data_IF_617229204734
#
_entry.id   IF_617229204734
#
_cell.length_a   1.000
_cell.length_b   1.000
_cell.length_c   1.000
_cell.angle_alpha   90.00
_cell.angle_beta   90.00
_cell.angle_gamma   90.00
#
_symmetry.space_group_name_H-M   'P 1'
#
loop_
_entity.id
_entity.type
_entity.pdbx_description
1 polymer ?
#
# COMPACT_ATOMS: atom_id res chain seq x y z
N UNK A 1 16.91 2.27 11.95
CA UNK A 1 17.14 1.39 10.79
C UNK A 1 15.02 0.75 10.64
N UNK A 2 15.09 1.32 9.71
CA UNK A 2 13.92 0.86 8.81
C UNK A 2 13.50 -0.53 8.20
N UNK A 3 12.68 -1.37 9.18
CA UNK A 3 12.09 -2.58 8.25
C UNK A 3 11.76 -2.19 7.21
N UNK A 4 12.20 -2.57 6.43
CA UNK A 4 11.28 -2.55 4.99
C UNK A 4 10.63 -3.87 4.82
N UNK A 5 9.51 -3.78 5.39
CA UNK A 5 8.67 -4.63 5.23
C UNK A 5 8.52 -5.71 3.24
N UNK A 6 8.80 -6.71 3.34
CA UNK A 6 8.89 -7.12 2.02
C UNK A 6 7.24 -7.67 1.81
N UNK A 7 6.90 -7.07 0.53
CA UNK A 7 5.48 -6.85 0.30
C UNK A 7 4.77 -8.64 0.29
N UNK A 8 4.47 -8.87 1.26
CA UNK A 8 3.67 -10.12 1.46
C UNK A 8 2.52 -10.02 0.85
N UNK A 9 2.17 -10.82 -0.49
CA UNK A 9 0.68 -11.18 -0.61
C UNK A 9 0.15 -12.02 0.06
N UNK A 10 -1.21 -11.77 0.41
CA UNK A 10 -1.76 -13.09 1.02
C UNK A 10 -2.35 -14.13 0.13
N UNK A 11 -2.19 -15.10 0.36
CA UNK A 11 -3.01 -16.37 -0.09
C UNK A 11 -4.65 -16.08 -0.49
N UNK A 12 -5.05 -15.95 -1.90
CA UNK A 12 -6.28 -16.14 -2.44
C UNK A 12 -6.33 -14.40 -3.22
N UNK A 13 -6.02 -13.85 -3.20
CA UNK A 13 -5.56 -13.10 -4.75
C UNK A 13 -4.60 -13.80 -5.97
N UNK A 14 -5.47 -13.98 -6.96
CA UNK A 14 -5.03 -14.26 -8.36
C UNK A 14 -4.78 -12.75 -8.76
N UNK A 15 -3.82 -12.57 -9.42
CA UNK A 15 -3.73 -11.53 -9.73
C UNK A 15 -4.48 -10.62 -10.73
N UNK A 16 -5.08 -9.87 -10.40
CA UNK A 16 -6.13 -8.93 -10.97
C UNK A 16 -5.69 -8.91 -12.68
N UNK A 17 -5.74 -9.15 -13.93
CA UNK A 17 -5.59 -8.99 -15.03
C UNK A 17 -5.52 -7.44 -14.79
N UNK A 18 -3.85 -7.14 -15.36
CA UNK A 18 -3.85 -5.88 -15.63
C UNK A 18 -4.74 -4.82 -16.46
N UNK A 19 -5.12 -3.62 -15.41
CA UNK A 19 -6.22 -2.71 -16.66
C UNK A 19 -6.55 -2.79 -18.31
N UNK A 20 -5.55 -3.22 -18.58
CA UNK A 20 -5.13 -3.60 -19.80
C UNK A 20 -5.87 -4.70 -20.61
N UNK A 21 -5.64 -5.48 -19.85
CA UNK A 21 -6.49 -6.77 -20.07
C UNK A 21 -7.93 -7.22 -20.13
N UNK A 22 -8.15 -6.49 -18.72
CA UNK A 22 -9.63 -6.26 -18.75
C UNK A 22 -10.64 -5.70 -19.52
N UNK A 23 -9.88 -4.33 -20.29
CA UNK A 23 -10.11 -3.15 -21.48
C UNK A 23 -10.73 -4.14 -22.60
N UNK A 24 -9.44 -4.53 -22.83
CA UNK A 24 -9.30 -5.69 -24.14
C UNK A 24 -10.60 -7.02 -24.18
N UNK A 25 -11.52 -7.54 -23.05
CA UNK A 25 -12.36 -8.29 -22.90
C UNK A 25 -13.74 -7.43 -23.24
N UNK A 26 -13.31 -6.12 -22.24
CA UNK A 26 -14.79 -5.51 -22.64
C UNK A 26 -14.82 -5.38 -23.60
N UNK A 27 -13.71 -4.90 -25.05
CA UNK A 27 -14.02 -4.31 -26.03
C UNK A 27 -14.18 -5.33 -26.81
N UNK A 28 -14.04 -6.70 -26.80
CA UNK A 28 -14.22 -8.31 -27.95
C UNK A 28 -15.92 -8.50 -27.49
N UNK A 29 -16.14 -8.32 -25.67
CA UNK A 29 -17.65 -8.57 -25.62
C UNK A 29 -18.92 -7.64 -26.00
N UNK A 30 -18.65 -6.41 -26.80
CA UNK A 30 -19.36 -5.84 -27.45
C UNK A 30 -19.95 -4.69 -26.50
N UNK A 31 -19.45 -4.39 -25.78
CA UNK A 31 -20.28 -3.91 -24.18
C UNK A 31 -19.86 -2.35 -23.95
N UNK A 32 -18.95 -1.70 -25.29
CA UNK A 32 -18.53 -0.48 -24.80
C UNK A 32 -18.79 0.84 -25.63
N UNK A 33 -19.94 1.60 -25.56
CA UNK A 33 -19.55 3.09 -25.86
C UNK A 33 -18.63 3.75 -24.48
N UNK A 34 -17.21 2.81 -24.51
CA UNK A 34 -16.10 3.92 -23.75
C UNK A 34 -15.26 3.49 -24.74
N UNK A 35 -13.97 5.26 -24.28
CA UNK A 35 -13.04 5.26 -24.93
C UNK A 35 -11.95 3.96 -25.44
N UNK A 36 -12.01 3.21 -27.00
CA UNK A 36 -11.08 2.37 -27.29
C UNK A 36 -10.17 2.72 -26.53
N UNK A 37 -10.15 1.04 -26.08
CA UNK A 37 -9.12 0.49 -25.22
C UNK A 37 -7.67 0.36 -26.21
N UNK A 38 -6.90 1.13 -25.64
CA UNK A 38 -5.81 1.07 -26.35
C UNK A 38 -5.22 -0.36 -26.50
N UNK A 39 -4.45 -0.82 -27.49
CA UNK A 39 -3.61 -2.04 -27.77
C UNK A 39 -2.45 -1.88 -26.75
N UNK A 40 -2.12 -3.25 -25.84
CA UNK A 40 -1.25 -3.13 -24.62
C UNK A 40 0.09 -2.66 -25.66
N UNK A 41 1.12 -1.49 -25.19
CA UNK A 41 2.21 -1.40 -26.11
C UNK A 41 3.76 -2.37 -25.98
N UNK A 42 4.07 -2.69 -26.53
CA UNK A 42 5.78 -3.30 -26.19
C UNK A 42 6.50 -2.55 -25.16
N UNK A 43 7.12 -2.61 -24.17
CA UNK A 43 7.93 -1.89 -23.29
C UNK A 43 9.23 -2.16 -23.82
N UNK A 44 9.32 -0.65 -24.71
CA UNK A 44 11.01 -0.31 -24.82
C UNK A 44 11.81 -0.20 -24.13
N UNK A 45 12.64 -0.85 -24.25
CA UNK A 45 14.30 -0.96 -23.16
C UNK A 45 14.41 0.45 -22.82
N UNK A 46 14.31 1.86 -21.88
CA UNK A 46 14.95 3.17 -21.61
C UNK A 46 13.64 3.52 -21.37
N UNK A 47 12.42 3.27 -22.28
CA UNK A 47 11.40 3.80 -21.75
C UNK A 47 10.08 3.49 -20.69
N UNK A 48 10.41 2.04 -20.39
CA UNK A 48 9.26 1.45 -19.07
C UNK A 48 10.39 1.14 -17.97
N UNK A 49 9.57 1.09 -16.87
CA UNK A 49 10.10 0.70 -15.43
C UNK A 49 11.31 -0.94 -15.93
N UNK A 50 12.73 -0.48 -15.31
CA UNK A 50 12.99 -1.99 -15.55
C UNK A 50 12.84 -2.71 -14.49
N UNK A 51 12.14 -3.96 -14.59
CA UNK A 51 11.80 -4.90 -14.11
C UNK A 51 11.62 -6.34 -14.48
N UNK A 52 11.64 -7.29 -14.10
CA UNK A 52 11.55 -8.53 -14.74
C UNK A 52 11.14 -9.50 -13.43
N UNK A 53 10.59 -10.52 -13.65
CA UNK A 53 10.43 -11.77 -12.64
C UNK A 53 10.25 -13.36 -12.81
N UNK A 54 11.25 -13.71 -12.01
CA UNK A 54 11.11 -14.94 -12.25
C UNK A 54 9.79 -16.01 -11.20
N UNK A 55 9.16 -17.23 -12.20
CA UNK A 55 8.15 -17.62 -10.91
C UNK A 55 8.46 -19.02 -11.47
N UNK A 56 7.96 -19.63 -10.48
CA UNK A 56 8.26 -21.71 -10.68
C UNK A 56 9.58 -22.19 -10.24
N UNK A 57 10.70 -21.07 -10.41
CA UNK A 57 12.00 -21.76 -10.61
C UNK A 57 12.65 -21.52 -8.70
N UNK A 58 13.89 -22.52 -8.81
CA UNK A 58 14.06 -22.72 -7.14
C UNK A 58 15.01 -21.19 -6.82
N UNK A 59 14.76 -20.51 -5.93
CA UNK A 59 15.20 -19.41 -5.05
C UNK A 59 15.33 -19.61 -3.88
N UNK A 60 16.68 -19.02 -3.72
CA UNK A 60 17.31 -18.89 -2.08
C UNK A 60 17.45 -18.06 -1.54
N UNK A 61 17.58 -17.97 -0.44
CA UNK A 61 17.62 -17.04 0.43
C UNK A 61 18.15 -17.10 1.93
N UNK A 62 19.55 -16.20 1.60
CA UNK A 62 19.94 -16.47 3.71
C UNK A 62 20.77 -15.60 4.14
N UNK A 63 21.21 -15.76 4.97
CA UNK A 63 21.87 -14.50 5.56
C UNK A 63 22.47 -13.40 5.04
N UNK A 64 21.70 -12.40 4.24
CA UNK A 64 22.32 -11.37 3.51
C UNK A 64 22.62 -11.69 2.38
N UNK A 65 22.25 -12.84 1.56
CA UNK A 65 22.66 -13.39 0.82
C UNK A 65 21.04 -13.77 -0.49
N UNK A 66 21.15 -13.55 -1.70
CA UNK A 66 19.90 -14.35 -2.63
C UNK A 66 20.17 -14.73 -3.73
N UNK A 67 20.15 -16.61 -3.91
CA UNK A 67 20.35 -16.82 -5.35
C UNK A 67 18.90 -16.58 -6.31
N UNK A 68 19.34 -16.15 -7.41
CA UNK A 68 18.14 -16.04 -8.10
C UNK A 68 18.52 -17.03 -9.90
N UNK A 69 17.61 -17.59 -10.47
CA UNK A 69 17.68 -18.66 -11.64
C UNK A 69 18.70 -17.37 -12.64
N UNK A 70 19.70 -17.74 -13.39
CA UNK A 70 20.57 -17.34 -14.49
C UNK A 70 21.48 -15.86 -13.71
N UNK A 71 21.08 -15.33 -12.30
CA UNK A 71 22.00 -14.52 -12.14
C UNK A 71 22.95 -15.19 -10.70
N UNK A 72 22.74 -16.47 -10.09
CA UNK A 72 23.58 -16.64 -9.49
C UNK A 72 23.38 -16.25 -7.91
N UNK A 73 23.83 -16.11 -7.40
CA UNK A 73 24.39 -15.72 -5.85
C UNK A 73 24.42 -14.22 -5.64
N UNK A 74 23.56 -13.34 -5.10
CA UNK A 74 24.08 -12.05 -4.92
C UNK A 74 24.09 -11.80 -3.41
N UNK A 75 25.01 -10.84 -2.98
CA UNK A 75 24.81 -10.33 -1.74
C UNK A 75 23.72 -9.21 -1.68
N UNK A 76 23.25 -8.99 -0.44
CA UNK A 76 22.20 -7.80 -0.28
C UNK A 76 22.73 -6.83 0.44
N UNK A 77 22.17 -5.72 0.28
CA UNK A 77 22.69 -4.46 1.24
C UNK A 77 21.85 -4.98 2.59
N UNK A 78 20.69 -5.30 2.63
CA UNK A 78 19.69 -5.26 3.43
C UNK A 78 19.75 -6.48 3.92
N UNK A 79 19.01 -6.98 5.68
CA UNK A 79 19.25 -8.33 6.04
C UNK A 79 18.43 -9.01 5.67
N UNK A 80 18.17 -10.38 5.52
CA UNK A 80 17.66 -11.31 5.02
C UNK A 80 17.25 -12.60 5.69
N UNK A 81 17.58 -12.00 7.02
CA UNK A 81 17.92 -13.27 7.73
C UNK A 81 15.89 -13.93 8.44
N UNK A 82 15.17 -12.80 8.43
CA UNK A 82 14.14 -13.14 8.78
C UNK A 82 13.37 -14.06 7.84
N UNK A 83 13.04 -13.34 6.74
CA UNK A 83 12.96 -14.59 5.43
C UNK A 83 13.62 -16.25 5.39
N UNK A 84 15.05 -15.91 5.40
CA UNK A 84 16.02 -17.00 5.97
C UNK A 84 15.53 -18.39 6.67
N UNK A 85 15.29 -17.41 7.93
CA UNK A 85 14.94 -18.25 9.16
C UNK A 85 13.37 -19.04 8.39
N UNK A 86 12.25 -18.27 8.20
CA UNK A 86 11.18 -18.94 7.79
C UNK A 86 11.20 -19.71 6.76
N UNK A 87 12.13 -19.54 5.93
CA UNK A 87 12.32 -20.39 4.78
C UNK A 87 13.08 -21.58 5.40
N UNK A 88 13.78 -22.16 6.05
CA UNK A 88 14.65 -22.90 7.29
C UNK A 88 13.37 -23.80 7.56
N UNK A 89 12.75 -23.03 8.42
CA UNK A 89 11.60 -23.60 9.05
C UNK A 89 10.23 -24.42 8.84
N UNK A 90 10.28 -24.33 7.16
CA UNK A 90 9.86 -24.56 6.22
C UNK A 90 8.05 -23.28 6.65
N UNK A 91 8.06 -22.32 7.81
CA UNK A 91 6.92 -21.74 7.74
C UNK A 91 6.73 -20.32 6.74
N UNK A 92 7.64 -20.66 5.89
CA UNK A 92 7.49 -19.50 4.41
C UNK A 92 7.84 -20.58 3.31
N UNK A 93 6.97 -19.95 1.91
CA UNK A 93 7.78 -20.76 0.83
C UNK A 93 7.79 -19.40 -0.47
N UNK A 94 8.53 -19.29 -1.26
CA UNK A 94 9.10 -18.00 -2.37
C UNK A 94 7.99 -19.09 -3.48
N UNK A 95 7.20 -18.05 -3.79
CA UNK A 95 6.43 -18.54 -4.98
C UNK A 95 7.29 -17.36 -6.28
N UNK A 96 7.60 -16.62 -5.81
CA UNK A 96 8.31 -15.58 -7.14
C UNK A 96 9.17 -14.47 -6.59
N UNK A 97 10.09 -14.46 -7.66
CA UNK A 97 10.64 -12.87 -7.05
C UNK A 97 10.94 -11.91 -8.40
N UNK A 98 10.25 -10.78 -7.81
CA UNK A 98 10.47 -9.41 -9.18
C UNK A 98 11.53 -8.43 -8.62
N UNK A 99 12.76 -8.84 -9.51
CA UNK A 99 14.09 -7.55 -9.59
C UNK A 99 13.31 -6.75 -10.24
N UNK A 100 13.52 -5.47 -9.80
CA UNK A 100 12.93 -4.04 -10.37
C UNK A 100 14.29 -2.87 -9.93
N UNK A 101 14.43 -2.20 -11.00
CA UNK A 101 15.34 -0.80 -10.57
C UNK A 101 14.62 0.61 -10.03
N UNK A 102 14.90 1.01 -9.37
CA UNK A 102 14.14 2.28 -9.07
C UNK A 102 15.11 3.49 -8.16
N UNK A 103 15.52 4.48 -8.60
CA UNK A 103 16.22 5.21 -8.42
C UNK A 103 18.33 5.10 -8.45
N UNK A 104 18.27 4.50 -9.72
CA UNK A 104 19.59 3.63 -9.75
C UNK A 104 19.98 2.46 -8.51
N UNK A 105 19.17 2.23 -8.08
CA UNK A 105 19.28 0.92 -7.02
C UNK A 105 18.25 -0.54 -7.33
N UNK A 106 18.89 -1.43 -7.41
CA UNK A 106 18.10 -2.98 -7.32
C UNK A 106 17.29 -3.13 -6.30
N UNK A 107 16.48 -3.86 -6.24
CA UNK A 107 15.94 -4.37 -5.45
C UNK A 107 14.70 -5.57 -5.66
N UNK A 108 15.18 -6.46 -4.82
CA UNK A 108 14.94 -8.56 -5.19
C UNK A 108 13.59 -8.08 -4.12
N UNK A 109 12.10 -8.20 -4.85
CA UNK A 109 10.86 -8.40 -3.95
C UNK A 109 10.58 -9.55 -4.22
N UNK A 110 10.11 -10.81 -3.27
CA UNK A 110 9.77 -11.89 -3.48
C UNK A 110 8.10 -11.95 -3.17
N UNK A 111 7.40 -12.57 -3.76
CA UNK A 111 6.15 -12.83 -3.52
C UNK A 111 6.22 -14.61 -2.68
N UNK A 112 5.82 -14.61 -1.17
CA UNK A 112 6.37 -15.79 -0.41
C UNK A 112 4.42 -16.07 -0.20
N UNK A 113 4.37 -17.51 0.11
CA UNK A 113 3.31 -18.03 1.22
C UNK A 113 3.86 -18.01 2.57
N UNK A 114 3.22 -17.83 3.64
CA UNK A 114 3.98 -18.11 4.74
C UNK A 114 2.97 -18.34 5.88
N UNK A 115 3.27 -19.04 6.71
CA UNK A 115 2.29 -20.00 7.45
C UNK A 115 2.36 -18.64 8.29
N UNK A 116 1.11 -18.09 9.03
CA UNK A 116 1.21 -16.77 9.78
C UNK A 116 -0.04 -17.31 11.04
N UNK A 117 0.35 -17.53 12.08
CA UNK A 117 -0.43 -17.79 13.58
C UNK A 117 -1.07 -16.55 13.70
N UNK A 118 -2.55 -15.88 12.95
CA UNK A 118 -2.94 -14.57 13.58
C UNK A 118 -3.83 -15.31 14.62
N UNK A 119 -3.85 -14.38 15.58
CA UNK A 119 -4.20 -14.61 16.93
C UNK A 119 -5.82 -14.32 17.05
N UNK A 120 -6.76 -15.54 17.36
CA UNK A 120 -8.04 -15.44 17.44
C UNK A 120 -8.62 -14.06 17.99
N UNK A 121 -7.80 -13.22 18.89
CA UNK A 121 -8.50 -12.27 19.45
C UNK A 121 -7.34 -11.23 19.91
N UNK A 122 -7.05 -10.15 20.04
CA UNK A 122 -6.24 -8.95 20.16
C UNK A 122 -5.41 -9.37 21.76
N UNK A 123 -4.76 -8.98 21.97
CA UNK A 123 -3.86 -9.43 23.45
C UNK A 123 -4.60 -8.44 24.00
N UNK A 124 -5.00 -7.06 23.93
CA UNK A 124 -6.03 -6.30 24.50
C UNK A 124 -7.43 -5.79 23.77
N UNK A 125 -8.23 -7.47 24.42
CA UNK A 125 -10.04 -6.98 24.36
C UNK A 125 -10.20 -5.96 24.72
N UNK A 126 -11.18 -5.44 23.80
CA UNK A 126 -11.72 -4.18 23.99
C UNK A 126 -11.72 -2.87 23.86
N UNK A 127 -10.40 -2.87 24.02
CA UNK A 127 -9.68 -1.96 23.62
C UNK A 127 -9.94 -0.85 21.86
N UNK A 128 -10.42 0.01 22.10
CA UNK A 128 -10.71 0.75 20.58
C UNK A 128 -9.89 2.42 20.96
N UNK A 129 -10.06 2.76 19.43
CA UNK A 129 -9.27 4.12 19.39
C UNK A 129 -10.72 4.62 17.86
N UNK A 130 -10.90 5.78 18.31
CA UNK A 130 -11.61 6.81 16.63
C UNK A 130 -10.27 7.34 16.27
N UNK A 131 -9.89 7.53 14.98
CA UNK A 131 -8.76 7.95 14.31
C UNK A 131 -9.34 8.75 13.23
N UNK A 132 -8.81 10.33 13.52
CA UNK A 132 -9.23 11.04 12.51
C UNK A 132 -7.64 11.47 11.75
N UNK A 133 -7.70 11.39 10.33
CA UNK A 133 -6.89 11.91 9.08
C UNK A 133 -6.10 12.84 8.91
N UNK A 134 -5.56 13.48 9.64
CA UNK A 134 -5.73 15.37 9.17
C UNK A 134 -4.46 16.05 8.04
N UNK A 135 -4.53 16.87 7.74
CA UNK A 135 -3.02 17.65 6.54
C UNK A 135 -2.01 18.47 7.75
N UNK A 136 -2.45 18.92 8.81
CA UNK A 136 -2.19 19.45 9.77
C UNK A 136 -1.09 17.88 10.94
N UNK A 137 -1.56 17.41 11.48
CA UNK A 137 -1.13 15.94 12.03
C UNK A 137 -1.36 15.22 11.21
N UNK A 138 -0.56 14.06 10.97
CA UNK A 138 -0.43 12.68 10.25
C UNK A 138 -1.86 12.27 10.40
N UNK A 139 -2.36 11.94 12.24
CA UNK A 139 -3.55 11.32 12.80
C UNK A 139 -3.65 11.57 14.06
N UNK A 140 -4.69 12.37 14.59
CA UNK A 140 -5.25 12.14 15.69
C UNK A 140 -6.29 11.14 16.40
N UNK A 141 -5.70 10.78 17.37
CA UNK A 141 -6.83 9.30 17.99
C UNK A 141 -7.31 9.86 19.37
N UNK A 142 -8.58 8.83 19.72
CA UNK A 142 -8.92 9.43 21.04
C UNK A 142 -9.21 7.69 21.05
N UNK A 143 -9.14 7.56 22.01
CA UNK A 143 -8.90 5.89 22.49
C UNK A 143 -10.11 5.90 23.63
N UNK A 144 -10.65 4.48 24.13
CA UNK A 144 -11.79 4.10 25.37
C UNK A 144 -11.45 5.00 26.48
N UNK A 145 -10.41 5.15 26.78
CA UNK A 145 -10.19 6.21 28.22
C UNK A 145 -10.48 7.54 28.28
N UNK A 146 -10.33 7.77 26.77
CA UNK A 146 -10.24 9.19 26.43
C UNK A 146 -8.69 9.88 26.36
N UNK A 147 -8.18 8.97 26.41
CA UNK A 147 -6.55 9.59 26.31
C UNK A 147 -6.79 10.17 24.98
N UNK A 148 -5.75 11.39 24.43
CA UNK A 148 -5.60 11.70 23.07
C UNK A 148 -4.33 11.64 22.55
N UNK A 149 -3.63 10.75 21.46
CA UNK A 149 -2.94 10.32 20.68
C UNK A 149 -2.92 11.87 19.74
N UNK A 150 -1.54 12.08 19.33
CA UNK A 150 -1.55 13.15 18.32
C UNK A 150 0.18 12.27 17.40
N UNK A 151 -0.06 11.95 16.79
CA UNK A 151 0.99 11.74 15.48
C UNK A 151 1.50 12.65 14.17
N UNK A 152 2.48 13.53 14.59
CA UNK A 152 3.14 14.32 13.32
C UNK A 152 3.36 13.91 12.12
N UNK A 153 2.91 14.23 11.00
CA UNK A 153 3.21 13.66 9.48
C UNK A 153 4.39 14.17 9.42
N UNK A 154 5.58 13.88 8.90
CA UNK A 154 6.73 13.80 8.50
C UNK A 154 6.94 15.11 7.49
N UNK A 155 5.56 15.10 6.47
CA UNK A 155 5.76 16.79 5.87
C UNK A 155 7.11 16.25 4.95
N UNK A 156 7.48 15.32 4.06
CA UNK A 156 8.43 15.04 3.85
C UNK A 156 9.11 15.57 2.29
N UNK A 157 7.55 15.30 1.49
CA UNK A 157 7.74 16.34 0.67
C UNK A 157 8.21 17.66 0.20
N UNK A 158 7.27 18.49 1.36
CA UNK A 158 7.51 20.24 1.70
C UNK A 158 8.54 20.03 2.37
N UNK A 159 9.59 18.95 2.99
CA UNK A 159 10.81 19.84 3.53
C UNK A 159 11.85 19.53 2.43
N UNK A 160 11.65 18.44 0.82
CA UNK A 160 12.12 18.03 0.25
C UNK A 160 11.75 18.91 -1.39
N UNK A 161 10.84 20.07 -1.47
CA UNK A 161 10.22 20.87 -2.31
C UNK A 161 11.51 21.43 -2.94
N UNK A 162 12.27 22.52 -1.92
CA UNK A 162 13.30 23.39 -2.69
C UNK A 162 14.40 22.09 -3.47
N UNK A 163 14.64 21.63 -2.78
CA UNK A 163 15.61 20.27 -3.62
C UNK A 163 15.11 19.43 -4.82
N UNK A 164 13.79 18.81 -4.32
CA UNK A 164 13.01 18.79 -6.01
C UNK A 164 12.93 19.80 -6.84
N UNK A 165 12.93 20.66 -7.13
CA UNK A 165 12.93 21.93 -7.90
C UNK A 165 13.94 22.41 -8.56
N UNK A 166 15.00 22.42 -7.35
CA UNK A 166 16.47 22.76 -8.07
C UNK A 166 16.94 21.22 -9.21
N UNK A 167 16.38 20.04 -8.22
CA UNK A 167 16.85 19.01 -9.21
C UNK A 167 16.12 18.67 -10.68
N UNK A 168 14.54 18.86 -10.72
CA UNK A 168 13.73 19.29 -11.63
C UNK A 168 14.40 20.20 -12.78
N UNK A 169 14.66 21.16 -12.49
CA UNK A 169 14.55 22.40 -13.31
C UNK A 169 16.21 21.91 -14.07
N UNK A 170 17.66 21.15 -12.96
CA UNK A 170 18.76 21.09 -13.46
C UNK A 170 18.20 20.01 -14.55
N UNK A 171 17.57 19.26 -14.68
CA UNK A 171 17.32 17.69 -15.09
C UNK A 171 16.34 18.37 -16.61
N UNK A 172 15.52 19.29 -16.88
CA UNK A 172 14.96 20.19 -17.78
C UNK A 172 15.79 20.78 -18.95
N UNK A 173 17.05 21.63 -18.30
CA UNK A 173 17.70 22.45 -19.30
C UNK A 173 18.93 21.22 -19.94
N UNK A 174 18.72 20.14 -19.78
CA UNK A 174 19.82 18.70 -20.13
C UNK A 174 19.02 18.50 -21.43
N UNK A 175 20.10 18.69 -22.52
CA UNK A 175 19.49 17.43 -23.81
C UNK A 175 19.58 16.40 -23.48
N UNK A 176 18.00 15.97 -24.21
CA UNK A 176 18.08 14.55 -23.98
C UNK A 176 18.93 14.00 -25.73
N UNK A 177 19.60 13.05 -25.79
CA UNK A 177 19.74 12.04 -24.95
C UNK A 177 20.88 11.73 -23.74
N UNK A 178 21.40 13.04 -23.54
CA UNK A 178 22.80 13.16 -23.11
C UNK A 178 22.79 12.28 -22.02
N UNK A 179 24.39 12.23 -21.43
CA UNK A 179 24.75 11.11 -20.19
C UNK A 179 24.67 12.10 -19.22
N UNK A 180 24.73 13.35 -19.08
CA UNK A 180 24.06 14.65 -18.07
C UNK A 180 22.94 14.67 -17.53
N UNK A 181 21.72 14.14 -18.96
CA UNK A 181 20.33 14.32 -18.41
C UNK A 181 20.10 12.87 -17.84
N UNK A 182 20.80 11.76 -18.38
CA UNK A 182 20.72 10.24 -17.09
C UNK A 182 21.37 10.88 -15.55
N UNK A 183 22.37 11.24 -15.54
CA UNK A 183 22.76 11.98 -14.38
C UNK A 183 21.78 12.95 -13.75
N UNK A 184 21.08 13.69 -14.38
CA UNK A 184 20.28 14.70 -13.50
C UNK A 184 18.86 13.70 -12.75
N UNK A 185 18.43 13.32 -14.29
CA UNK A 185 17.54 12.00 -13.69
C UNK A 185 17.91 11.43 -12.76
N UNK A 186 19.01 10.59 -12.58
CA UNK A 186 19.11 10.18 -11.39
C UNK A 186 18.80 10.65 -10.08
N UNK A 187 19.72 12.21 -10.10
CA UNK A 187 19.34 12.87 -8.92
C UNK A 187 18.06 13.44 -8.34
N UNK A 188 17.17 13.68 -9.51
CA UNK A 188 15.93 13.46 -9.38
C UNK A 188 15.23 12.49 -8.45
N UNK A 189 15.55 11.43 -9.45
CA UNK A 189 14.85 10.30 -8.89
C UNK A 189 14.66 9.72 -7.49
N UNK A 190 16.23 9.69 -6.92
CA UNK A 190 16.94 9.31 -5.41
C UNK A 190 15.85 10.80 -4.84
N UNK A 191 15.46 11.95 -4.88
CA UNK A 191 15.16 12.84 -4.30
C UNK A 191 13.87 12.48 -3.55
N UNK A 192 12.97 12.18 -4.79
CA UNK A 192 11.37 11.17 -5.37
C UNK A 192 11.67 10.20 -4.04
N UNK A 193 12.71 8.94 -4.75
CA UNK A 193 12.87 8.00 -3.58
C UNK A 193 12.85 8.07 -2.22
N UNK A 194 13.77 9.15 -1.66
CA UNK A 194 13.53 9.67 -0.20
C UNK A 194 12.24 10.23 0.39
N UNK A 195 11.96 10.54 -0.39
CA UNK A 195 10.87 11.19 -0.01
C UNK A 195 9.22 10.11 0.11
N UNK A 196 9.14 9.22 -0.71
CA UNK A 196 8.69 8.09 -0.71
C UNK A 196 8.73 7.12 0.43
N UNK A 197 9.94 6.98 0.78
CA UNK A 197 10.75 6.22 1.40
C UNK A 197 10.08 6.94 3.21
N UNK A 198 10.71 8.14 3.63
CA UNK A 198 10.74 8.80 4.80
C UNK A 198 9.39 8.53 5.46
N UNK A 199 7.88 8.79 4.35
CA UNK A 199 6.77 9.34 4.18
C UNK A 199 6.32 7.64 5.02
N UNK A 200 6.68 6.50 4.21
CA UNK A 200 6.29 4.97 3.98
C UNK A 200 6.78 4.74 5.32
N UNK A 201 7.59 4.96 6.07
CA UNK A 201 8.06 4.75 7.51
C UNK A 201 7.27 5.02 8.87
N UNK A 202 7.14 6.84 8.16
CA UNK A 202 6.19 6.84 9.29
C UNK A 202 4.79 6.56 9.42
N UNK A 203 4.26 6.00 8.21
CA UNK A 203 3.43 5.31 7.71
C UNK A 203 3.44 3.71 8.77
N UNK A 204 4.21 3.06 8.33
CA UNK A 204 4.54 1.98 9.15
C UNK A 204 4.60 2.31 10.62
N UNK A 205 5.29 2.81 11.25
CA UNK A 205 5.45 2.96 12.60
C UNK A 205 3.97 3.54 13.28
N UNK A 206 3.15 4.74 12.46
CA UNK A 206 1.73 4.91 13.15
C UNK A 206 1.10 3.92 13.16
N UNK A 207 0.77 2.94 11.87
CA UNK A 207 0.08 2.21 12.02
C UNK A 207 0.10 0.74 11.99
N UNK A 208 1.55 0.48 13.24
CA UNK A 208 1.96 -0.61 13.35
C UNK A 208 1.78 -0.66 14.87
N UNK A 209 1.82 0.77 15.62
CA UNK A 209 1.19 0.77 16.60
C UNK A 209 -0.19 1.16 17.19
N UNK A 210 -1.10 1.95 16.66
CA UNK A 210 -2.01 1.70 16.60
C UNK A 210 -2.76 0.10 16.25
N UNK A 211 -2.13 -0.87 15.84
CA UNK A 211 -2.74 -2.25 15.54
C UNK A 211 -2.25 -3.07 16.47
N UNK A 212 -0.80 -2.48 17.13
CA UNK A 212 -0.77 -3.19 18.31
C UNK A 212 -1.32 -2.96 19.46
N UNK A 213 -1.84 -2.10 19.93
CA UNK A 213 -2.60 -0.95 21.17
C UNK A 213 -3.83 -1.63 21.06
N UNK A 214 -4.60 -1.50 20.43
CA UNK A 214 -5.94 -1.57 19.94
C UNK A 214 -6.33 -2.38 18.93
N UNK A 215 -7.18 -3.48 19.65
CA UNK A 215 -8.45 -4.09 19.09
C UNK A 215 -8.89 -3.40 17.91
N UNK A 216 -9.87 -2.50 18.44
CA UNK A 216 -10.47 -2.14 17.28
C UNK A 216 -10.14 -0.45 16.54
N UNK A 217 -10.31 -0.16 15.99
CA UNK A 217 -9.68 1.37 15.12
C UNK A 217 -11.04 1.66 14.05
N UNK A 218 -11.32 2.78 14.52
CA UNK A 218 -12.23 3.36 13.69
C UNK A 218 -11.42 4.31 13.05
N UNK A 219 -11.71 4.48 11.59
CA UNK A 219 -11.28 5.53 10.51
C UNK A 219 -12.12 6.18 9.51
N UNK A 220 -11.81 7.17 8.74
CA UNK A 220 -13.07 7.66 8.19
C UNK A 220 -12.55 6.91 6.57
N UNK A 221 -13.75 6.74 5.83
CA UNK A 221 -13.34 6.05 4.16
C UNK A 221 -13.20 7.68 3.29
N UNK A 222 -12.03 7.77 3.90
CA UNK A 222 -11.95 9.40 2.56
C UNK A 222 -11.33 8.92 1.51
N UNK A 223 -12.47 10.00 0.36
CA UNK A 223 -12.07 9.83 -0.90
C UNK A 223 -10.76 10.48 -1.44
N UNK A 224 -10.30 10.07 -1.27
CA UNK A 224 -8.63 10.23 -1.28
C UNK A 224 -8.60 11.04 -2.94
N UNK A 225 -9.17 10.41 -3.30
CA UNK A 225 -8.70 10.94 -5.11
C UNK A 225 -9.76 12.23 -5.16
N UNK A 226 -10.94 12.10 -4.76
CA UNK A 226 -11.58 13.80 -4.84
C UNK A 226 -10.87 14.51 -3.68
N UNK A 227 -10.37 14.38 -2.78
CA UNK A 227 -9.67 15.34 -2.05
C UNK A 227 -8.35 16.04 -3.01
N UNK A 228 -7.64 14.95 -3.90
CA UNK A 228 -6.38 15.26 -4.39
C UNK A 228 -6.99 16.49 -5.46
N UNK A 229 -8.09 16.15 -6.16
CA UNK A 229 -8.79 17.15 -7.38
C UNK A 229 -8.52 18.82 -6.69
N UNK A 230 -8.69 19.02 -5.59
CA UNK A 230 -8.68 20.46 -4.69
C UNK A 230 -7.00 21.16 -5.11
N UNK A 231 -6.54 21.82 -5.25
CA UNK A 231 -5.23 22.11 -6.03
C UNK A 231 -4.75 22.42 -5.27
N UNK A 232 -5.31 23.64 -3.80
CA UNK A 232 -4.25 24.01 -3.26
C UNK A 232 -4.78 22.67 -1.78
N UNK A 233 -5.23 22.10 -1.91
CA UNK A 233 -4.32 21.03 -0.69
C UNK A 233 -4.13 19.37 -1.13
N UNK A 234 -4.22 20.22 -2.47
CA UNK A 234 -3.93 18.26 -3.24
C UNK A 234 -2.13 17.95 -2.71
N UNK A 235 -1.24 18.85 -3.00
CA UNK A 235 -0.27 18.40 -2.14
C UNK A 235 0.36 18.52 -1.10
N UNK A 236 -0.38 18.43 -0.36
CA UNK A 236 -0.60 18.25 1.39
C UNK A 236 -1.43 16.51 1.68
N UNK A 237 -2.26 17.17 1.00
CA UNK A 237 -2.88 15.61 1.28
C UNK A 237 -1.72 14.60 0.52
N UNK A 238 -1.35 14.78 -0.76
CA UNK A 238 -0.43 13.47 -1.09
C UNK A 238 0.79 12.97 -0.34
N UNK A 239 1.06 14.20 0.34
CA UNK A 239 2.29 14.03 1.44
C UNK A 239 2.12 13.38 2.40
N UNK A 240 0.80 13.53 2.67
CA UNK A 240 0.16 12.55 4.08
C UNK A 240 0.15 10.92 4.15
N UNK A 241 -0.62 11.42 2.55
CA UNK A 241 -0.42 9.15 2.11
C UNK A 241 -1.68 8.69 2.89
N UNK A 242 -2.70 9.64 2.92
CA UNK A 242 -4.01 8.75 3.78
C UNK A 242 -4.57 7.18 3.02
N UNK A 243 -5.06 7.50 1.98
CA UNK A 243 -5.00 5.98 1.08
C UNK A 243 -4.25 4.61 1.38
N UNK A 244 -2.36 5.29 1.60
CA UNK A 244 -1.59 4.49 2.15
C UNK A 244 -1.97 3.78 3.70
N UNK A 245 -2.12 4.97 4.08
CA UNK A 245 -2.64 4.48 5.92
C UNK A 245 -3.69 3.88 5.99
N UNK A 246 -4.51 3.85 5.48
CA UNK A 246 -6.02 2.98 5.59
C UNK A 246 -5.65 1.56 5.19
N UNK A 247 -4.74 1.39 4.10
CA UNK A 247 -4.52 0.15 3.34
C UNK A 247 -3.35 -0.28 4.72
N UNK A 248 -2.36 -0.01 5.28
CA UNK A 248 -1.81 -0.47 6.46
C UNK A 248 -2.41 -0.63 7.59
N UNK A 249 -3.41 -0.27 8.00
CA UNK A 249 -4.48 -0.43 9.08
C UNK A 249 -5.11 -1.31 9.27
N UNK A 250 -5.75 -1.58 8.09
CA UNK A 250 -6.47 -2.83 7.42
C UNK A 250 -6.25 -3.96 7.79
N UNK A 251 -4.85 -4.53 7.15
CA UNK A 251 -4.15 -5.65 6.50
C UNK A 251 -3.57 -5.86 8.02
N UNK A 252 -3.08 -4.91 9.13
CA UNK A 252 -2.14 -4.80 10.30
C UNK A 252 -2.61 -4.88 11.55
N UNK A 253 -4.09 -4.45 11.84
CA UNK A 253 -5.08 -4.77 12.76
C UNK A 253 -5.54 -5.97 12.77
N UNK A 254 -6.20 -6.83 11.71
CA UNK A 254 -6.52 -8.13 10.82
C UNK A 254 -5.38 -9.08 11.27
N UNK A 255 -3.95 -8.61 10.87
CA UNK A 255 -2.69 -9.61 11.85
C UNK A 255 -2.39 -9.58 13.35
N UNK A 256 -3.19 -8.67 13.77
CA UNK A 256 -2.91 -8.94 15.47
C UNK A 256 -4.57 -8.95 16.03
N UNK A 257 -5.03 -10.00 14.94
CA UNK A 257 -6.57 -10.31 15.61
C UNK A 257 -7.37 -9.28 16.24
N UNK A 258 -7.61 -7.75 15.98
CA UNK A 258 -8.27 -6.92 15.71
C UNK A 258 -9.24 -6.19 14.64
N UNK A 259 -9.23 -5.52 14.62
CA UNK A 259 -10.94 -4.90 13.31
C UNK A 259 -10.43 -4.06 13.19
N UNK A 260 -10.68 -3.17 12.18
CA UNK A 260 -10.55 -1.74 11.40
C UNK A 260 -12.42 -1.37 10.59
N UNK A 261 -12.49 -0.73 11.35
CA UNK A 261 -13.74 0.16 11.18
C UNK A 261 -13.97 1.13 10.22
N UNK A 262 -14.54 1.33 9.24
CA UNK A 262 -14.20 2.25 8.21
C UNK A 262 -16.32 2.79 8.43
N UNK A 263 -15.84 4.35 9.24
CA UNK A 263 -16.90 5.35 9.06
C UNK A 263 -17.75 5.83 7.84
N UNK A 264 -19.20 5.98 7.56
CA UNK A 264 -19.63 5.90 6.30
C UNK A 264 -18.83 7.68 5.92
N UNK A 265 -18.73 7.51 4.51
CA UNK A 265 -18.18 8.70 3.67
C UNK A 265 -18.62 9.85 4.33
N UNK A 266 -20.31 9.96 4.40
CA UNK A 266 -20.75 10.74 4.51
C UNK A 266 -21.25 10.91 6.11
N UNK A 267 -20.18 10.60 6.90
CA UNK A 267 -20.63 10.31 8.36
C UNK A 267 -19.82 12.16 8.78
N UNK A 268 -20.24 12.59 9.26
CA UNK A 268 -19.92 14.71 9.72
C UNK A 268 -19.72 14.14 11.01
N UNK A 269 -18.49 13.69 11.20
CA UNK A 269 -17.34 13.38 12.19
C UNK A 269 -17.26 14.55 12.94
N UNK A 270 -16.44 15.32 12.29
CA UNK A 270 -16.27 17.01 12.42
C UNK A 270 -16.89 17.89 12.67
N UNK A 271 -18.21 17.53 11.80
CA UNK A 271 -19.36 18.55 12.30
C UNK A 271 -20.49 18.24 13.64
N UNK A 272 -20.39 17.39 13.80
CA UNK A 272 -20.93 16.29 15.32
C UNK A 272 -20.80 16.70 16.54
N UNK A 273 -20.99 17.21 17.32
CA UNK A 273 -20.77 17.44 18.70
C UNK A 273 -20.56 16.38 19.43
N UNK A 274 -19.29 16.09 19.92
CA UNK A 274 -18.87 14.76 20.83
C UNK A 274 -19.34 14.80 22.27
N UNK A 275 -19.74 15.99 22.42
CA UNK A 275 -21.01 15.96 23.98
C UNK A 275 -22.25 15.69 23.73
N UNK A 276 -22.94 16.24 23.28
CA UNK A 276 -24.42 16.03 22.55
C UNK A 276 -24.79 15.98 21.27
N UNK A 277 -23.95 15.54 20.55
CA UNK A 277 -24.77 14.96 19.23
C UNK A 277 -24.98 15.78 17.82
N UNK A 278 -25.21 17.09 18.85
CA UNK A 278 -25.94 18.07 17.83
C UNK A 278 -25.27 18.63 16.61
N UNK A 279 -25.38 18.40 15.45
CA UNK A 279 -25.12 18.57 13.82
C UNK A 279 -24.87 20.19 13.83
N UNK A 280 -23.72 20.28 13.66
CA UNK A 280 -23.37 22.39 12.95
C UNK A 280 -23.50 21.69 11.51
N UNK A 281 -24.66 22.84 10.80
CA UNK A 281 -24.51 22.83 9.12
C UNK A 281 -23.80 23.50 8.49
N UNK A 282 -22.71 24.41 8.98
CA UNK A 282 -21.28 24.57 8.50
C UNK A 282 -20.26 24.75 9.40
N UNK A 283 -19.14 24.47 8.85
CA UNK A 283 -17.77 24.16 9.55
C UNK A 283 -16.63 23.99 8.66
N UNK A 284 -16.37 25.54 9.04
CA UNK A 284 -14.96 26.23 7.87
C UNK A 284 -13.66 25.20 7.95
N UNK A 285 -13.08 24.86 6.80
CA UNK A 285 -11.48 24.43 6.82
C UNK A 285 -10.42 24.92 7.68
N UNK A 286 -11.10 26.20 7.95
CA UNK A 286 -9.44 26.96 9.04
C UNK A 286 -9.65 26.77 10.30
N UNK A 287 -11.33 26.55 11.06
CA UNK A 287 -11.67 26.41 12.22
C UNK A 287 -11.10 25.36 12.27
N UNK A 288 -9.94 25.31 13.60
CA UNK A 288 -9.47 24.27 14.43
C UNK A 288 -10.04 24.01 15.58
N UNK A 289 -11.05 24.43 16.15
CA UNK A 289 -11.84 24.60 17.67
C UNK A 289 -12.79 24.39 16.99
N UNK A 290 -13.62 23.32 17.72
CA UNK A 290 -15.24 23.29 17.31
C UNK A 290 -15.75 23.91 18.72
N UNK A 291 -16.62 24.65 18.59
CA UNK A 291 -18.12 25.13 19.71
C UNK A 291 -18.81 25.06 19.35
N UNK A 292 -19.55 24.15 20.21
CA UNK A 292 -21.51 23.41 20.18
C UNK A 292 -22.22 24.91 20.69
N UNK A 293 -22.77 25.56 19.83
CA UNK A 293 -23.84 26.24 20.33
C UNK A 293 -24.91 25.83 21.30
N UNK A 294 -24.87 24.52 21.12
CA UNK A 294 -26.14 23.52 22.08
C UNK A 294 -25.84 23.37 23.36
N UNK A 295 -24.31 22.76 23.74
CA UNK A 295 -24.07 22.30 24.98
C UNK A 295 -22.98 23.20 25.60
N UNK A 296 -22.29 24.67 24.52
CA UNK A 296 -21.08 25.05 25.39
C UNK A 296 -20.04 24.30 25.34
N UNK A 297 -19.86 22.68 24.58
CA UNK A 297 -18.39 22.55 24.50
C UNK A 297 -17.92 22.80 23.35
N UNK A 298 -16.24 23.20 24.60
CA UNK A 298 -15.46 24.15 23.21
C UNK A 298 -14.19 23.08 23.23
N UNK A 299 -13.79 22.39 22.30
CA UNK A 299 -12.83 20.96 21.71
C UNK A 299 -12.15 21.25 20.58
N UNK A 300 -10.87 20.85 20.35
CA UNK A 300 -9.81 21.02 19.47
C UNK A 300 -10.97 19.59 18.19
N UNK A 301 -10.92 20.34 16.81
CA UNK A 301 -11.85 20.10 15.71
C UNK A 301 -11.43 18.32 15.49
N UNK A 302 -10.28 18.23 15.46
CA UNK A 302 -9.67 16.89 15.26
C UNK A 302 -9.27 15.57 16.17
N UNK A 303 -9.77 16.21 17.44
CA UNK A 303 -10.00 15.80 18.87
C UNK A 303 -11.62 15.09 18.71
N UNK A 304 -12.06 16.32 18.62
CA UNK A 304 -14.18 16.36 18.32
C UNK A 304 -14.49 14.76 17.62
N UNK A 305 -13.82 14.89 16.30
CA UNK A 305 -13.96 14.07 14.96
C UNK A 305 -13.54 12.70 15.57
N UNK A 306 -12.39 12.93 16.53
CA UNK A 306 -12.07 11.44 16.76
C UNK A 306 -12.77 10.75 17.75
N UNK A 307 -13.18 11.62 18.41
CA UNK A 307 -14.18 10.89 19.64
C UNK A 307 -15.28 10.52 18.78
N UNK A 308 -16.23 11.31 18.11
CA UNK A 308 -17.37 10.83 17.27
C UNK A 308 -16.81 9.13 16.16
N UNK A 309 -15.66 9.49 16.04
CA UNK A 309 -15.37 7.84 15.67
C UNK A 309 -15.35 6.84 16.24
N UNK A 310 -15.27 7.34 17.66
CA UNK A 310 -15.02 6.29 18.64
C UNK A 310 -16.22 5.83 18.80
N UNK A 311 -16.89 6.18 19.20
CA UNK A 311 -18.69 5.98 19.42
C UNK A 311 -19.39 5.31 18.02
N UNK A 312 -18.53 4.97 16.92
CA UNK A 312 -18.76 4.12 16.41
C UNK A 312 -18.55 2.90 16.50
N UNK A 313 -17.13 2.52 17.09
CA UNK A 313 -16.75 1.20 17.52
C UNK A 313 -18.04 0.52 18.86
N UNK A 314 -18.79 1.17 19.64
CA UNK A 314 -19.93 0.42 20.17
C UNK A 314 -20.88 0.47 19.34
N UNK A 315 -21.37 1.10 18.42
CA UNK A 315 -22.50 0.44 17.66
C UNK A 315 -22.76 -0.27 16.25
N UNK A 316 -21.59 -1.20 16.49
CA UNK A 316 -21.49 -2.51 15.83
C UNK A 316 -21.65 -1.89 14.21
N UNK A 317 -20.78 -0.55 14.11
CA UNK A 317 -21.23 -0.27 12.76
C UNK A 317 -20.32 -1.29 11.53
N UNK A 318 -20.61 -2.11 10.84
CA UNK A 318 -20.17 -3.27 9.84
C UNK A 318 -18.61 -3.14 9.37
N UNK A 319 -17.62 -3.70 9.91
CA UNK A 319 -16.07 -3.57 9.73
C UNK A 319 -16.41 -4.55 8.04
N UNK A 320 -15.82 -3.62 7.51
CA UNK A 320 -15.08 -3.73 5.88
C UNK A 320 -13.77 -4.42 5.89
N UNK A 321 -12.99 -5.30 6.05
CA UNK A 321 -11.63 -5.54 5.87
C UNK A 321 -10.97 -5.00 4.33
N UNK A 322 -10.14 -4.63 4.57
CA UNK A 322 -9.49 -3.70 3.90
C UNK A 322 -9.31 -4.89 2.27
N UNK A 323 -9.40 -5.86 2.09
CA UNK A 323 -9.36 -7.21 1.43
C UNK A 323 -10.72 -7.30 0.24
N UNK A 324 -11.89 -6.89 1.14
CA UNK A 324 -13.34 -7.08 0.16
C UNK A 324 -13.65 -8.22 0.84
N UNK A 325 -13.59 -8.56 2.04
CA UNK A 325 -14.20 -9.27 2.45
C UNK A 325 -15.18 -8.75 4.12
N UNK A 326 -16.33 -9.20 3.93
CA UNK A 326 -17.11 -8.88 5.01
C UNK A 326 -16.67 -9.63 6.03
N UNK A 327 -16.10 -9.61 6.90
CA UNK A 327 -15.32 -10.72 8.41
C UNK A 327 -17.44 -10.17 9.38
N UNK A 328 -17.90 -11.19 9.84
CA UNK A 328 -18.78 -11.74 10.17
C UNK A 328 -18.24 -11.97 11.43
N UNK A 329 -18.25 -11.71 13.07
CA UNK A 329 -18.35 -12.88 14.23
C UNK A 329 -18.52 -14.08 13.78
N UNK A 330 -17.63 -15.23 13.86
CA UNK A 330 -18.18 -17.00 13.42
C UNK A 330 -18.09 -17.00 14.83
N UNK A 331 -19.62 -17.66 15.40
CA UNK A 331 -19.43 -18.77 15.87
C UNK A 331 -19.19 -20.02 15.27
N UNK A 332 -18.61 -20.73 15.17
CA UNK A 332 -17.48 -21.86 14.21
C UNK A 332 -18.96 -22.19 13.57
N UNK A 333 -18.82 -22.39 12.10
CA UNK A 333 -19.48 -23.36 10.71
C UNK A 333 -18.26 -22.96 9.83
N UNK A 334 -17.68 -23.31 8.94
CA UNK A 334 -16.70 -23.44 7.92
C UNK A 334 -17.98 -23.42 6.70
N UNK A 335 -18.36 -22.94 5.92
CA UNK A 335 -19.20 -23.03 4.64
C UNK A 335 -18.22 -23.20 3.83
N UNK A 336 -18.18 -24.32 2.89
CA UNK A 336 -17.57 -24.82 1.77
C UNK A 336 -17.31 -23.37 0.89
N UNK A 337 -15.99 -23.27 0.30
CA UNK A 337 -15.84 -22.41 -0.81
C UNK A 337 -16.59 -22.65 -1.64
N UNK A 338 -17.70 -21.91 -3.05
CA UNK A 338 -18.16 -22.49 -3.91
C UNK A 338 -17.27 -22.38 -5.46
N UNK A 339 -17.33 -23.43 -5.54
CA UNK A 339 -15.91 -24.02 -6.73
C UNK A 339 -16.88 -23.95 -7.46
N UNK A 340 -16.35 -23.18 -8.83
CA UNK A 340 -17.13 -22.97 -10.54
C UNK A 340 -17.09 -24.06 -10.89
N UNK A 341 -18.07 -24.85 -11.59
CA UNK A 341 -17.56 -25.95 -12.51
C UNK A 341 -16.95 -25.65 -13.71
N UNK A 342 -15.83 -26.94 -13.70
CA UNK A 342 -14.70 -26.55 -14.75
C UNK A 342 -15.11 -26.77 -15.62
N UNK A 343 -14.64 -25.92 -16.80
CA UNK A 343 -14.87 -26.36 -18.26
C UNK A 343 -14.22 -27.42 -18.70
N UNK A 344 -14.38 -28.55 -19.48
CA UNK A 344 -13.78 -29.52 -20.05
C UNK A 344 -12.72 -28.86 -21.93
N UNK A 345 -11.62 -29.17 -21.21
CA UNK A 345 -10.52 -29.00 -22.08
C UNK A 345 -10.86 -29.92 -23.19
N UNK A 346 -11.34 -29.63 -24.37
CA UNK A 346 -10.93 -30.09 -25.14
C UNK A 346 -9.70 -30.44 -25.94
N UNK A 347 -9.10 -31.38 -26.12
CA UNK A 347 -7.83 -32.23 -26.10
C UNK A 347 -7.76 -31.46 -28.41
N UNK A 348 -6.71 -31.12 -28.59
CA UNK A 348 -6.40 -30.77 -30.18
C UNK A 348 -5.29 -31.30 -30.10
N UNK A 349 -4.85 -32.45 -31.12
CA UNK A 349 -3.56 -33.06 -31.23
C UNK A 349 -2.58 -31.50 -31.92
N UNK A 350 -1.29 -32.41 -32.00
CA UNK A 350 0.07 -31.32 -32.51
C UNK A 350 0.27 -31.34 -33.92
N UNK A 351 0.99 -30.56 -34.45
CA UNK A 351 1.80 -30.71 -35.74
C UNK A 351 3.16 -30.85 -35.27
N UNK A 352 3.81 -31.50 -35.75
CA UNK A 352 5.63 -32.01 -35.51
C UNK A 352 6.18 -30.85 -36.28
N UNK A 353 7.60 -31.52 -35.53
CA UNK A 353 9.15 -31.11 -35.96
C UNK A 353 9.06 -29.80 -36.91
N UNK A 354 10.23 -28.66 -36.53
CA UNK A 354 10.76 -27.61 -37.42
C UNK A 354 11.86 -27.60 -36.48
N UNK A 355 13.56 -28.02 -36.59
CA UNK A 355 14.53 -27.67 -36.36
C UNK A 355 15.10 -26.93 -36.76
N UNK A 356 15.56 -25.34 -35.87
CA UNK A 356 16.30 -24.70 -36.85
C UNK A 356 16.96 -23.77 -35.39
N UNK A 357 17.99 -24.51 -35.89
CA UNK A 357 19.46 -24.00 -34.57
C UNK A 357 19.81 -22.51 -35.11
N UNK A 358 19.60 -21.45 -33.51
CA UNK A 358 20.58 -20.47 -34.01
C UNK A 358 21.40 -20.37 -32.60
N UNK A 359 22.58 -20.44 -32.72
CA UNK A 359 23.65 -20.37 -31.39
C UNK A 359 24.13 -18.74 -31.54
N UNK A 360 23.65 -18.29 -30.56
CA UNK A 360 24.22 -16.88 -30.24
C UNK A 360 25.17 -16.60 -29.15
N UNK A 361 26.80 -16.47 -29.59
CA UNK A 361 27.65 -16.52 -28.65
C UNK A 361 27.71 -15.27 -27.72
N UNK A 362 28.05 -16.26 -26.53
CA UNK A 362 28.77 -15.26 -25.60
C UNK A 362 29.57 -14.85 -25.70
N UNK A 363 29.63 -13.31 -25.48
CA UNK A 363 30.43 -12.43 -25.96
C UNK A 363 30.91 -11.23 -24.91
N UNK A 364 31.66 -11.53 -23.74
CA UNK A 364 32.16 -10.16 -23.12
C UNK A 364 31.29 -9.60 -22.21
N UNK A 365 30.98 -9.66 -20.58
CA UNK A 365 31.18 -8.66 -19.86
C UNK A 365 32.32 -8.41 -19.11
N UNK A 366 33.60 -8.35 -19.48
CA UNK A 366 34.60 -7.43 -19.14
C UNK A 366 35.39 -6.73 -19.00
N UNK A 367 35.47 -5.50 -17.93
CA UNK A 367 36.15 -4.14 -18.10
C UNK A 367 35.28 -3.11 -18.34
N UNK A 368 35.56 -2.06 -17.14
CA UNK A 368 36.58 -1.65 -16.66
C UNK A 368 35.87 -0.76 -15.09
N UNK A 369 36.58 -0.45 -14.11
CA UNK A 369 37.25 0.51 -13.58
C UNK A 369 36.29 0.89 -12.82
#
# INVERSE_FOLDING_TARGET
MVERELQMRLPGSLPRPGPGATRLRQVQAGRAKRPQARVPRFKKRGKCRESFRFAARPMRCAGGTVTLPRLGTIATHESTHKLARRLGNGTARILSATVSRTAQRWFVSFTCEIERAIPERHPRQGSAIGVDLGVKTLLTGVDDQGNTITIEGPKALRSSLRRLRRASRAHSRKQPPSANRRKAAARLARVHARVTNVRNDALHKATTDLARHYETVVAEDLNVAGMIRNRRLARAISDQGFGRARRMLGYKTGWNGGILILADRWYPSSKTCSGCGTVRTKLSLSERTYSCGHCGTIIDRDVNAARNLLKLAASGAESENACGGTVRPRSARQDPVKQEPGTRTRRRPGPSHGDTGLRMSARALKRNG
#
